data_IF_536137923207
#
_entry.id   IF_536137923207
#
_cell.length_a   1.000
_cell.length_b   1.000
_cell.length_c   1.000
_cell.angle_alpha   90.00
_cell.angle_beta   90.00
_cell.angle_gamma   90.00
#
_symmetry.space_group_name_H-M   'P 1'
#
loop_
_entity.id
_entity.type
_entity.pdbx_description
1 polymer ?
#
# COMPACT_ATOMS: atom_id res chain seq x y z
N UNK A 1 -1.07 19.66 -34.92
CA UNK A 1 0.41 20.09 -34.54
C UNK A 1 -0.59 18.70 -33.01
N UNK A 2 0.48 17.63 -32.45
CA UNK A 2 -0.08 17.05 -31.21
C UNK A 2 -0.15 17.73 -30.01
N UNK A 3 -1.09 18.32 -29.43
CA UNK A 3 -1.45 19.00 -28.48
C UNK A 3 -0.29 18.47 -27.36
N UNK A 4 0.51 19.03 -26.83
CA UNK A 4 1.31 18.76 -25.55
C UNK A 4 0.81 18.40 -24.79
N UNK A 5 0.82 17.38 -24.21
CA UNK A 5 0.19 16.69 -22.88
C UNK A 5 1.18 16.64 -21.77
N UNK A 6 0.55 16.98 -20.53
CA UNK A 6 1.27 16.70 -19.13
C UNK A 6 0.50 15.99 -18.28
N UNK A 7 1.29 15.20 -17.82
CA UNK A 7 1.32 14.28 -16.59
C UNK A 7 0.76 14.78 -15.23
N UNK A 8 0.55 14.85 -14.63
CA UNK A 8 -0.07 15.52 -12.97
C UNK A 8 -0.13 14.58 -11.90
N UNK A 9 0.77 14.34 -11.00
CA UNK A 9 0.16 13.50 -9.90
C UNK A 9 -0.66 14.51 -8.66
N UNK A 10 -1.63 14.26 -8.36
CA UNK A 10 -2.46 15.03 -7.11
C UNK A 10 -2.57 13.96 -6.13
N UNK A 11 -2.39 14.72 -5.13
CA UNK A 11 -2.09 14.06 -3.68
C UNK A 11 -3.75 14.83 -2.93
N UNK A 12 -4.20 14.26 -2.31
CA UNK A 12 -5.42 14.92 -1.62
C UNK A 12 -5.62 14.42 -0.10
N UNK A 13 -5.29 14.78 0.90
CA UNK A 13 -5.70 14.37 2.09
C UNK A 13 -6.29 15.22 3.04
N UNK A 14 -7.17 14.53 3.67
CA UNK A 14 -8.11 15.09 4.95
C UNK A 14 -8.72 14.10 5.23
N UNK A 15 -10.28 14.44 6.58
CA UNK A 15 -11.28 13.80 6.56
C UNK A 15 -11.70 13.08 5.14
N UNK A 16 -11.86 11.50 6.17
CA UNK A 16 -13.09 10.43 4.76
C UNK A 16 -14.15 10.85 5.31
N UNK A 17 -15.08 10.85 3.98
CA UNK A 17 -16.29 11.20 4.00
C UNK A 17 -17.04 9.89 2.52
N UNK A 18 -18.19 9.46 2.23
CA UNK A 18 -18.60 9.39 1.27
C UNK A 18 -19.06 10.94 0.13
N UNK A 19 -18.60 10.33 -0.75
CA UNK A 19 -18.32 11.21 -2.58
C UNK A 19 -16.94 11.68 -2.46
N UNK A 20 -16.23 12.06 -1.56
CA UNK A 20 -14.92 12.80 -1.39
C UNK A 20 -14.39 12.22 -3.31
N UNK A 21 -14.03 11.48 -3.11
CA UNK A 21 -13.01 10.19 -4.67
C UNK A 21 -14.50 10.59 -5.69
N UNK A 22 -15.54 10.73 -5.44
CA UNK A 22 -16.45 10.93 -6.61
C UNK A 22 -16.36 12.27 -7.49
N UNK A 23 -16.62 13.34 -6.09
CA UNK A 23 -16.55 14.59 -6.14
C UNK A 23 -15.11 15.54 -7.19
N UNK A 24 -13.76 14.84 -7.06
CA UNK A 24 -12.59 14.72 -7.91
C UNK A 24 -12.92 14.09 -9.57
N UNK A 25 -13.24 13.12 -9.26
CA UNK A 25 -13.15 11.79 -10.35
C UNK A 25 -14.44 12.73 -11.29
N UNK A 26 -14.95 13.26 -10.86
CA UNK A 26 -16.12 14.19 -11.52
C UNK A 26 -15.57 15.46 -12.52
N UNK A 27 -14.87 16.28 -12.28
CA UNK A 27 -14.28 17.19 -12.57
C UNK A 27 -13.18 16.92 -13.51
N UNK A 28 -12.06 15.54 -13.04
CA UNK A 28 -11.16 15.21 -14.25
C UNK A 28 -11.86 14.49 -15.60
N UNK A 29 -13.41 13.56 -15.42
CA UNK A 29 -14.09 13.09 -16.62
C UNK A 29 -14.55 14.41 -17.12
N UNK A 30 -15.30 15.71 -16.76
CA UNK A 30 -15.43 16.65 -17.18
C UNK A 30 -14.46 17.55 -18.55
N UNK A 31 -13.09 17.01 -18.25
CA UNK A 31 -12.10 17.67 -18.69
C UNK A 31 -11.18 16.40 -20.04
N UNK A 32 -12.20 15.48 -20.19
CA UNK A 32 -11.37 14.10 -20.51
C UNK A 32 -10.11 13.67 -20.10
N UNK A 33 -9.78 13.83 -18.80
CA UNK A 33 -8.84 13.64 -18.48
C UNK A 33 -8.19 12.09 -18.10
N UNK A 34 -6.97 11.65 -18.96
CA UNK A 34 -6.98 10.22 -19.04
C UNK A 34 -6.49 9.36 -17.66
N UNK A 35 -6.57 9.06 -16.67
CA UNK A 35 -6.21 8.45 -15.28
C UNK A 35 -4.72 7.32 -15.82
N UNK A 36 -3.70 7.59 -15.49
CA UNK A 36 -2.47 6.80 -15.32
C UNK A 36 -2.25 5.88 -14.44
N UNK A 37 -2.69 6.54 -13.19
CA UNK A 37 -2.76 5.82 -12.11
C UNK A 37 -3.89 6.23 -10.78
N UNK A 38 -3.94 5.98 -9.94
CA UNK A 38 -4.94 6.14 -8.70
C UNK A 38 -4.68 4.91 -7.32
N UNK A 39 -4.74 5.60 -6.00
CA UNK A 39 -4.38 5.10 -5.46
C UNK A 39 -4.99 5.48 -4.06
N UNK A 40 -5.66 5.06 -3.16
CA UNK A 40 -6.46 5.09 -2.09
C UNK A 40 -5.95 4.82 -0.73
N UNK A 41 -5.85 5.25 0.44
CA UNK A 41 -5.63 4.69 1.92
C UNK A 41 -6.53 5.25 2.69
N UNK A 42 -6.90 4.23 3.50
CA UNK A 42 -7.34 5.43 4.95
C UNK A 42 -6.86 4.73 6.26
N UNK A 43 -6.52 6.13 7.28
CA UNK A 43 -6.13 5.58 8.54
C UNK A 43 -6.36 6.21 9.43
N UNK A 44 -7.22 5.30 10.43
CA UNK A 44 -8.34 6.27 11.51
C UNK A 44 -9.74 6.82 10.34
N UNK A 45 -10.03 8.18 10.31
CA UNK A 45 -10.80 9.25 9.66
C UNK A 45 -10.05 9.67 8.74
N UNK A 46 -8.42 9.11 8.12
CA UNK A 46 -7.88 10.06 7.72
C UNK A 46 -7.87 9.63 5.91
N UNK A 47 -8.08 10.36 5.13
CA UNK A 47 -8.21 10.01 3.63
C UNK A 47 -6.45 10.15 3.32
N UNK A 48 -6.06 9.63 2.20
CA UNK A 48 -5.06 9.85 1.59
C UNK A 48 -5.37 9.12 -0.03
N UNK A 49 -5.71 10.39 -0.92
CA UNK A 49 -6.18 9.77 -2.34
C UNK A 49 -4.77 10.60 -3.16
N UNK A 50 -4.18 9.42 -3.86
CA UNK A 50 -3.04 9.56 -5.53
C UNK A 50 -3.73 10.04 -6.52
N UNK A 51 -4.03 10.48 -7.58
CA UNK A 51 -4.36 10.13 -8.49
C UNK A 51 -3.33 10.95 -9.43
N UNK A 52 -3.39 10.18 -10.40
CA UNK A 52 -2.11 10.36 -11.87
C UNK A 52 -2.55 10.47 -12.80
N UNK A 53 -2.81 11.51 -13.55
CA UNK A 53 -3.60 11.85 -15.04
C UNK A 53 -2.96 12.50 -15.64
N UNK A 54 -3.06 12.26 -16.99
CA UNK A 54 -2.60 12.94 -18.18
C UNK A 54 -4.10 13.96 -19.09
N UNK A 55 -3.45 15.31 -19.30
CA UNK A 55 -4.36 16.04 -20.12
C UNK A 55 -3.44 16.59 -21.08
N UNK A 56 -4.27 17.60 -21.76
CA UNK A 56 -3.72 18.75 -21.95
C UNK A 56 -2.72 20.03 -22.04
N UNK A 57 -2.13 19.95 -22.11
CA UNK A 57 -1.06 21.74 -21.62
C UNK A 57 -2.08 22.88 -21.40
N UNK A 58 -3.19 22.65 -22.62
CA UNK A 58 -3.82 24.14 -22.40
C UNK A 58 -5.24 24.27 -21.43
N UNK A 59 -5.59 22.27 -21.20
CA UNK A 59 -6.74 22.20 -19.85
C UNK A 59 -6.26 22.17 -18.58
N UNK A 60 -4.80 21.73 -18.42
CA UNK A 60 -4.34 21.67 -17.36
C UNK A 60 -4.70 22.51 -16.20
N UNK A 61 -4.11 24.03 -16.20
CA UNK A 61 -4.10 25.11 -15.67
C UNK A 61 -5.93 25.18 -14.89
N UNK A 62 -6.70 25.53 -16.04
CA UNK A 62 -8.10 25.53 -15.54
C UNK A 62 -8.35 23.84 -14.85
N UNK A 63 -8.30 22.75 -14.86
CA UNK A 63 -8.57 21.30 -14.39
C UNK A 63 -7.67 21.85 -12.86
N UNK A 64 -6.56 22.17 -12.59
CA UNK A 64 -5.57 22.65 -11.32
C UNK A 64 -6.47 23.06 -10.73
N UNK A 65 -6.91 24.58 -10.74
CA UNK A 65 -8.23 25.40 -10.64
C UNK A 65 -9.12 24.95 -9.69
N UNK A 66 -9.43 24.01 -10.41
CA UNK A 66 -11.27 23.83 -10.27
C UNK A 66 -11.17 22.72 -9.46
N UNK A 67 -10.34 21.44 -9.44
CA UNK A 67 -9.84 20.40 -8.41
C UNK A 67 -9.08 21.74 -7.24
N UNK A 68 -8.35 22.21 -7.03
CA UNK A 68 -8.31 23.25 -6.06
C UNK A 68 -9.14 24.08 -5.19
N UNK A 69 -10.29 24.62 -5.99
CA UNK A 69 -11.95 25.07 -5.28
C UNK A 69 -12.62 23.84 -4.92
N UNK A 70 -12.45 22.82 -4.94
CA UNK A 70 -13.42 21.22 -4.59
C UNK A 70 -12.83 20.98 -3.54
N UNK A 71 -11.01 21.01 -3.47
CA UNK A 71 -10.57 20.53 -2.28
C UNK A 71 -10.89 21.65 -1.23
N UNK A 72 -11.08 22.71 -1.55
CA UNK A 72 -11.47 23.74 -0.64
C UNK A 72 -12.84 23.86 -0.42
N UNK A 73 -13.48 23.39 -0.54
CA UNK A 73 -14.78 23.62 -0.49
C UNK A 73 -15.37 22.46 0.63
N UNK A 74 -14.52 21.49 0.05
CA UNK A 74 -14.70 20.11 0.76
C UNK A 74 -13.93 20.26 2.37
N UNK A 75 -12.75 21.11 2.41
CA UNK A 75 -12.33 21.21 3.37
C UNK A 75 -10.88 20.39 3.23
N UNK A 76 -10.08 19.85 2.49
CA UNK A 76 -9.62 18.83 2.47
C UNK A 76 -7.59 19.77 1.34
N UNK A 77 -6.77 19.31 2.09
CA UNK A 77 -5.92 19.38 1.75
C UNK A 77 -5.36 18.82 0.05
N UNK A 78 -4.74 19.52 -1.12
CA UNK A 78 -4.67 19.04 -2.29
C UNK A 78 -3.24 19.41 -2.34
N UNK A 79 -2.56 18.54 -3.00
CA UNK A 79 -1.14 19.20 -3.75
C UNK A 79 -1.00 18.64 -4.96
N UNK A 80 -0.13 19.10 -6.30
CA UNK A 80 0.29 19.03 -7.66
C UNK A 80 1.25 19.09 -7.91
N UNK A 81 1.73 17.87 -8.34
CA UNK A 81 2.94 17.72 -8.61
C UNK A 81 3.62 17.55 -10.00
N UNK A 82 3.96 17.90 -11.08
CA UNK A 82 4.16 17.65 -12.46
C UNK A 82 4.95 16.76 -12.26
N UNK A 83 4.86 15.42 -13.42
CA UNK A 83 5.48 14.52 -13.52
C UNK A 83 6.00 14.64 -15.27
N UNK A 84 7.52 14.77 -15.27
CA UNK A 84 7.86 14.43 -16.67
C UNK A 84 8.18 13.22 -17.38
N UNK A 85 8.40 12.89 -18.44
CA UNK A 85 8.06 11.67 -19.51
C UNK A 85 9.22 11.05 -19.16
N UNK A 86 10.79 11.26 -18.76
CA UNK A 86 11.19 10.38 -18.04
C UNK A 86 10.98 9.56 -16.79
N UNK A 87 10.41 10.38 -16.38
CA UNK A 87 10.40 9.92 -14.60
C UNK A 87 9.16 9.28 -14.98
N UNK A 88 8.51 9.28 -15.48
CA UNK A 88 6.78 8.14 -15.50
C UNK A 88 7.30 7.03 -16.29
N UNK A 89 8.45 6.91 -17.26
CA UNK A 89 8.66 5.59 -17.91
C UNK A 89 9.69 5.08 -17.03
N UNK A 90 10.74 5.78 -16.40
CA UNK A 90 10.84 5.29 -15.58
C UNK A 90 10.77 4.22 -14.10
N UNK A 91 9.53 5.03 -13.78
CA UNK A 91 8.67 4.55 -13.12
C UNK A 91 7.33 3.36 -13.15
N UNK A 92 7.31 3.05 -14.50
CA UNK A 92 6.85 2.08 -15.10
C UNK A 92 7.70 0.84 -15.31
N UNK A 93 8.95 0.61 -15.85
CA UNK A 93 9.52 -0.25 -15.83
C UNK A 93 9.78 -0.66 -14.58
N UNK A 94 9.87 0.00 -13.15
CA UNK A 94 9.57 -0.71 -11.78
C UNK A 94 8.28 -1.24 -11.65
N UNK A 95 7.06 -1.07 -12.36
CA UNK A 95 6.55 -1.63 -12.00
C UNK A 95 6.67 -3.23 -12.79
N UNK A 96 7.68 -3.52 -13.47
CA UNK A 96 7.32 -5.32 -14.28
C UNK A 96 8.48 -5.63 -13.34
N UNK A 97 9.07 -5.26 -11.62
CA UNK A 97 10.16 -6.12 -10.98
C UNK A 97 9.19 -7.12 -10.36
N UNK A 98 9.82 -8.40 -9.47
CA UNK A 98 9.46 -8.85 -8.50
C UNK A 98 8.64 -8.41 -7.70
N UNK A 99 7.27 -9.39 -7.14
CA UNK A 99 6.88 -8.40 -5.93
C UNK A 99 6.59 -10.01 -4.70
N UNK A 100 6.79 -9.52 -3.39
CA UNK A 100 6.93 -10.30 -2.10
C UNK A 100 5.98 -9.78 -1.42
N UNK A 101 5.61 -10.69 -0.32
CA UNK A 101 4.21 -10.33 0.67
C UNK A 101 4.88 -10.89 1.75
N UNK A 102 5.08 -9.67 2.88
CA UNK A 102 5.67 -10.22 4.05
C UNK A 102 4.31 -9.85 4.73
N UNK A 103 4.46 -11.52 5.86
CA UNK A 103 2.96 -10.93 6.65
C UNK A 103 3.54 -10.97 7.83
N UNK A 104 3.50 -10.32 8.82
CA UNK A 104 3.84 -10.28 10.41
C UNK A 104 2.86 -10.15 11.09
N UNK A 105 2.65 -11.45 12.01
CA UNK A 105 1.68 -11.66 13.01
C UNK A 105 2.56 -11.79 14.24
N UNK A 106 1.59 -11.41 15.57
CA UNK A 106 2.00 -11.01 17.13
C UNK A 106 0.64 -10.88 17.64
N UNK A 107 0.58 -10.91 18.86
CA UNK A 107 -0.14 -10.52 19.84
C UNK A 107 -0.17 -9.32 20.25
N UNK A 108 1.20 -8.51 20.22
CA UNK A 108 1.19 -6.90 20.09
C UNK A 108 2.16 -6.86 18.66
N UNK A 109 1.75 -6.28 17.77
CA UNK A 109 2.86 -5.77 17.22
C UNK A 109 3.42 -3.78 17.62
N UNK A 110 4.64 -3.75 17.93
CA UNK A 110 5.14 -2.70 18.39
C UNK A 110 6.26 -1.90 16.99
N UNK A 111 6.01 -0.71 17.11
CA UNK A 111 7.17 0.25 16.10
C UNK A 111 8.49 -0.72 16.01
N UNK A 112 9.47 -0.88 17.28
CA UNK A 112 10.22 -1.81 17.07
C UNK A 112 10.53 -3.04 16.24
N UNK A 113 9.14 -4.01 16.28
CA UNK A 113 9.63 -5.38 15.56
C UNK A 113 8.97 -4.53 13.75
N UNK A 114 8.15 -3.74 13.51
CA UNK A 114 8.26 -2.95 12.67
C UNK A 114 9.09 -2.61 11.55
N UNK A 115 10.06 -1.83 12.70
CA UNK A 115 11.73 -1.10 12.20
C UNK A 115 12.32 -1.95 11.56
N UNK A 116 12.87 -2.91 12.71
CA UNK A 116 13.66 -4.09 12.55
C UNK A 116 13.39 -5.03 11.39
N UNK A 117 11.94 -5.47 10.95
CA UNK A 117 11.72 -5.95 9.65
C UNK A 117 11.87 -5.23 8.44
N UNK A 118 11.82 -3.78 8.76
CA UNK A 118 11.77 -2.98 7.90
C UNK A 118 13.35 -2.32 7.07
N UNK A 119 14.21 -2.52 8.35
CA UNK A 119 15.55 -3.11 7.91
C UNK A 119 16.01 -4.34 7.28
N UNK A 120 15.38 -5.19 7.25
CA UNK A 120 15.90 -6.87 6.63
C UNK A 120 15.37 -6.17 5.25
N UNK A 121 14.52 -5.88 4.88
CA UNK A 121 13.53 -5.55 3.29
C UNK A 121 15.06 -4.34 2.91
N UNK A 122 15.32 -3.33 3.58
CA UNK A 122 15.91 -2.19 2.79
C UNK A 122 17.23 -3.40 2.79
N UNK A 123 17.87 -3.97 3.18
CA UNK A 123 19.29 -4.49 3.21
C UNK A 123 19.32 -5.25 2.29
N UNK A 124 17.85 -6.06 1.99
CA UNK A 124 17.50 -6.65 0.71
C UNK A 124 17.40 -6.04 -0.74
N UNK A 125 17.36 -4.83 -0.87
CA UNK A 125 17.21 -4.36 -1.79
C UNK A 125 15.61 -3.90 -2.36
N UNK A 126 14.61 -4.54 -1.37
CA UNK A 126 13.43 -3.92 -1.63
C UNK A 126 13.20 -2.63 -1.39
N UNK A 127 11.62 -2.53 -2.39
CA UNK A 127 11.12 -1.66 -1.35
C UNK A 127 9.85 -1.85 -0.88
N UNK A 128 9.31 -1.22 -0.03
CA UNK A 128 7.85 -1.51 0.69
C UNK A 128 6.71 -0.34 -0.07
N UNK A 129 6.30 -0.66 -0.78
CA UNK A 129 4.97 -0.36 -1.91
C UNK A 129 4.10 0.26 -0.92
N UNK A 130 3.61 -1.05 0.25
CA UNK A 130 2.32 -0.71 1.38
C UNK A 130 2.69 -1.41 2.37
N UNK A 131 2.06 -0.96 3.37
CA UNK A 131 1.31 -1.56 4.55
C UNK A 131 0.57 -1.77 4.96
N UNK A 132 -0.39 -2.34 5.65
CA UNK A 132 -1.82 -2.89 5.36
C UNK A 132 -1.77 -4.03 6.79
N UNK A 133 -3.08 -3.18 7.80
CA UNK A 133 -3.55 -3.90 8.49
C UNK A 133 -4.12 -5.21 8.49
N UNK A 134 -3.89 -6.35 8.50
CA UNK A 134 -4.93 -7.47 8.18
C UNK A 134 -6.24 -7.59 9.27
N UNK A 135 -5.99 -7.49 10.49
CA UNK A 135 -6.82 -7.56 11.95
C UNK A 135 -7.62 -5.88 12.14
N UNK A 136 -8.68 -6.51 12.42
CA UNK A 136 -9.35 -5.67 13.37
C UNK A 136 -8.96 -4.37 14.21
N UNK A 137 -9.17 -3.41 14.46
CA UNK A 137 -8.76 -2.52 15.37
C UNK A 137 -9.28 -3.03 16.81
N UNK A 138 -8.43 -2.34 17.97
CA UNK A 138 -9.04 -2.93 19.77
C UNK A 138 -9.56 -1.97 20.02
N UNK A 139 -10.56 -2.17 20.98
CA UNK A 139 -11.28 -0.99 22.11
C UNK A 139 -9.76 -0.79 23.02
N UNK A 140 -9.27 1.06 22.88
CA UNK A 140 -8.40 0.92 24.09
C UNK A 140 -9.22 0.80 25.21
N UNK A 141 -10.42 1.22 25.89
CA UNK A 141 -10.56 1.18 26.77
C UNK A 141 -11.40 -0.09 27.48
N UNK A 142 -11.43 -1.37 26.11
CA UNK A 142 -11.56 -2.73 26.53
C UNK A 142 -11.22 -3.27 25.73
N UNK A 143 -9.77 -3.82 25.53
CA UNK A 143 -8.94 -4.56 25.32
C UNK A 143 -9.08 -5.79 24.98
N UNK A 144 -9.69 -7.19 24.18
CA UNK A 144 -9.75 -8.16 23.99
C UNK A 144 -8.70 -9.01 24.84
N UNK A 145 -8.58 -9.92 25.52
CA UNK A 145 -7.55 -11.04 25.58
C UNK A 145 -7.56 -11.56 24.34
N UNK A 146 -6.26 -11.85 23.98
CA UNK A 146 -5.63 -13.01 22.75
C UNK A 146 -5.86 -12.24 21.46
N UNK A 147 -6.34 -11.21 21.18
CA UNK A 147 -6.34 -10.34 19.86
C UNK A 147 -5.03 -10.35 19.63
N UNK A 148 -4.73 -11.09 18.33
CA UNK A 148 -3.53 -11.01 17.58
C UNK A 148 -3.44 -10.13 16.19
N UNK A 149 -2.37 -9.36 16.31
CA UNK A 149 -2.05 -8.50 15.22
C UNK A 149 -1.61 -8.83 14.05
N UNK A 150 -2.23 -8.60 13.05
CA UNK A 150 -1.25 -9.06 11.59
C UNK A 150 -1.33 -7.65 10.43
N UNK A 151 -0.01 -7.56 10.30
CA UNK A 151 0.23 -6.51 8.96
C UNK A 151 0.75 -7.96 8.10
N UNK A 152 1.01 -6.80 6.95
CA UNK A 152 1.05 -7.18 6.02
C UNK A 152 2.08 -5.88 4.97
N UNK A 153 3.14 -6.14 4.47
CA UNK A 153 3.86 -5.71 3.62
C UNK A 153 4.22 -5.83 2.01
N UNK A 154 3.27 -5.06 1.22
CA UNK A 154 3.85 -5.74 0.01
C UNK A 154 5.57 -4.79 -0.65
N UNK A 155 6.00 -5.82 -0.95
CA UNK A 155 7.25 -5.63 -0.81
C UNK A 155 7.83 -5.18 -2.85
N UNK A 156 8.63 -4.53 -3.17
CA UNK A 156 8.94 -4.66 -4.82
C UNK A 156 10.26 -4.98 -5.06
N UNK A 157 10.93 -5.14 -6.04
CA UNK A 157 12.35 -6.06 -6.08
C UNK A 157 12.71 -7.46 -6.39
N UNK A 158 13.93 -7.93 -6.22
CA UNK A 158 14.39 -8.99 -5.99
C UNK A 158 15.74 -8.85 -5.18
N UNK A 159 15.39 -9.74 -4.10
CA UNK A 159 15.89 -9.54 -3.35
C UNK A 159 17.17 -9.94 -3.48
N UNK A 160 18.62 -9.53 -2.58
CA UNK A 160 19.97 -10.29 -2.83
C UNK A 160 19.99 -11.18 -2.61
N UNK A 161 19.62 -11.85 -1.17
CA UNK A 161 19.57 -12.97 -0.67
C UNK A 161 18.68 -13.42 -0.23
N UNK A 162 17.55 -14.34 -0.77
CA UNK A 162 15.60 -14.81 -0.45
C UNK A 162 16.07 -15.43 0.61
N UNK A 163 17.28 -16.40 1.30
CA UNK A 163 17.66 -17.13 1.87
C UNK A 163 18.18 -16.60 3.19
N UNK A 164 18.53 -16.01 2.95
CA UNK A 164 19.89 -14.85 3.84
C UNK A 164 18.31 -13.78 4.47
N UNK A 165 17.45 -13.28 3.50
CA UNK A 165 16.54 -12.95 4.25
C UNK A 165 15.50 -13.29 4.58
N UNK A 166 15.48 -14.81 5.01
CA UNK A 166 14.31 -15.82 5.62
C UNK A 166 15.07 -16.12 6.66
N UNK A 167 16.55 -16.15 7.10
CA UNK A 167 17.01 -16.66 8.03
C UNK A 167 17.26 -15.18 9.13
N UNK A 168 17.25 -14.27 8.61
CA UNK A 168 17.25 -13.05 9.45
C UNK A 168 16.14 -12.29 9.97
N UNK A 169 14.94 -12.68 9.18
CA UNK A 169 13.20 -12.81 9.88
C UNK A 169 13.26 -13.99 10.53
N UNK A 170 13.59 -15.23 10.65
CA UNK A 170 13.62 -15.78 11.45
C UNK A 170 13.80 -16.15 12.73
N UNK A 171 15.30 -15.43 12.55
CA UNK A 171 15.85 -15.26 13.91
C UNK A 171 15.33 -14.06 14.86
N UNK A 172 14.86 -12.99 13.98
CA UNK A 172 14.12 -11.79 14.27
C UNK A 172 12.48 -12.27 15.14
N UNK A 173 11.88 -13.17 14.41
CA UNK A 173 10.74 -14.01 14.92
C UNK A 173 11.02 -14.66 16.31
N UNK A 174 12.07 -15.45 16.44
CA UNK A 174 12.22 -15.84 17.57
C UNK A 174 12.42 -14.82 18.73
N UNK A 175 13.49 -13.72 18.62
CA UNK A 175 13.78 -12.86 19.55
C UNK A 175 13.34 -11.37 19.43
N UNK A 176 11.76 -11.33 18.59
CA UNK A 176 10.85 -10.23 19.16
C UNK A 176 9.48 -11.03 19.30
N UNK A 177 9.00 -12.23 19.85
CA UNK A 177 7.94 -13.21 19.60
C UNK A 177 6.73 -12.62 18.27
N UNK A 178 7.14 -12.62 17.24
CA UNK A 178 6.39 -12.49 16.39
C UNK A 178 6.44 -13.86 15.39
N UNK A 179 5.57 -14.08 14.93
CA UNK A 179 5.36 -15.05 13.32
C UNK A 179 5.90 -14.06 11.99
N UNK A 180 6.11 -15.01 11.19
CA UNK A 180 6.67 -14.47 9.87
C UNK A 180 5.61 -15.05 8.60
N UNK A 181 5.62 -14.53 7.55
CA UNK A 181 5.43 -15.61 6.12
C UNK A 181 5.87 -14.38 4.95
N UNK A 182 6.89 -15.33 4.56
CA UNK A 182 7.13 -15.02 2.99
C UNK A 182 6.90 -15.25 1.60
N UNK A 183 6.27 -14.71 1.00
CA UNK A 183 5.71 -15.34 -0.23
C UNK A 183 5.83 -14.54 -1.42
N UNK A 184 6.44 -15.05 -2.30
CA UNK A 184 6.31 -14.83 -3.77
C UNK A 184 5.01 -14.08 -4.14
N UNK A 185 5.06 -13.19 -4.61
CA UNK A 185 3.48 -12.52 -4.80
C UNK A 185 3.50 -12.34 -6.82
N UNK A 186 2.38 -13.87 -6.71
CA UNK A 186 2.29 -13.94 -7.81
C UNK A 186 0.94 -14.49 -8.58
N UNK A 187 0.38 -15.03 -9.56
CA UNK A 187 -1.26 -15.48 -9.78
C UNK A 187 -1.63 -16.16 -9.07
N UNK A 188 -0.57 -17.11 -8.89
CA UNK A 188 -0.56 -18.59 -7.87
C UNK A 188 -1.30 -18.41 -6.30
N UNK A 189 -0.49 -17.01 -5.79
CA UNK A 189 -0.76 -16.94 -4.58
C UNK A 189 -2.78 -16.16 -4.34
N UNK A 190 -3.30 -15.59 -5.36
CA UNK A 190 -4.86 -15.86 -5.27
C UNK A 190 -5.71 -17.03 -5.45
N UNK A 191 -5.21 -18.03 -6.39
CA UNK A 191 -5.65 -18.77 -6.92
C UNK A 191 -5.47 -20.10 -5.90
N UNK A 192 -5.16 -20.13 -4.89
CA UNK A 192 -5.11 -21.64 -4.15
C UNK A 192 -6.69 -22.02 -3.87
N UNK A 193 -7.29 -23.06 -4.58
CA UNK A 193 -8.52 -24.08 -4.18
C UNK A 193 -8.33 -25.38 -3.55
N UNK A 194 -6.87 -25.36 -2.65
CA UNK A 194 -6.94 -26.52 -1.56
C UNK A 194 -6.19 -25.74 -0.64
N UNK A 195 -6.53 -26.19 0.75
CA UNK A 195 -6.58 -26.03 1.78
C UNK A 195 -5.84 -26.88 2.79
N UNK A 196 -4.55 -27.66 3.35
CA UNK A 196 -4.66 -28.57 3.85
C UNK A 196 -3.82 -28.30 5.18
N UNK A 197 -4.41 -28.89 6.32
CA UNK A 197 -4.16 -28.77 7.85
C UNK A 197 -3.62 -29.93 8.03
N UNK A 198 -2.43 -30.22 8.69
CA UNK A 198 -1.98 -31.16 9.70
C UNK A 198 -2.84 -31.25 10.91
N UNK A 199 -3.61 -32.02 11.32
CA UNK A 199 -4.35 -32.36 12.61
C UNK A 199 -3.99 -32.09 14.24
N UNK A 200 -2.90 -33.24 13.94
CA UNK A 200 -1.94 -32.87 15.64
C UNK A 200 -1.21 -31.55 15.94
N UNK A 201 -1.18 -31.40 17.23
CA UNK A 201 -0.92 -29.95 17.67
C UNK A 201 -1.37 -28.87 16.74
N UNK A 202 -2.51 -29.20 15.39
CA UNK A 202 -2.54 -27.36 14.45
C UNK A 202 -3.99 -27.57 14.54
N UNK A 203 -4.95 -28.85 14.61
CA UNK A 203 -6.54 -28.68 14.34
C UNK A 203 -6.60 -28.81 15.64
N UNK A 204 -6.09 -29.53 16.70
CA UNK A 204 -6.22 -30.29 17.83
C UNK A 204 -4.94 -30.18 18.68
N UNK A 205 -5.25 -29.68 20.01
CA UNK A 205 -4.18 -29.32 20.73
C UNK A 205 -3.24 -30.83 21.49
N UNK A 206 -3.70 -32.08 21.31
CA UNK A 206 -3.26 -33.21 21.29
C UNK A 206 -2.79 -33.76 20.33
N UNK A 207 -1.66 -34.93 20.61
CA UNK A 207 -1.52 -35.85 19.08
C UNK A 207 -2.29 -37.14 19.34
N UNK A 208 -2.39 -37.78 18.50
CA UNK A 208 -3.53 -38.81 18.70
C UNK A 208 -2.75 -40.26 18.40
#
# INVERSE_FOLDING_TARGET
>A
MMDKEEQILVGITGQDRPGLTASFMDILAHHDANILDIGQADIHSTLSLGILFRISEQQSGQVMKELLFKATELGVNISFTPIDDEEYESWVEQQGKNRYILTIIGRHLNARQISTAAVVIKDQGLNIDSIVRLTGRQSIKHPERNVRACIEFSLRGTPIDINDMRSQLMQLSSEMEFDFSLQRDNMFRRMRRLICFDMDSTLIQTEC
#
